data_IF_030295196499
#
_entry.id   IF_030295196499
#
_cell.length_a   1.000
_cell.length_b   1.000
_cell.length_c   1.000
_cell.angle_alpha   90.00
_cell.angle_beta   90.00
_cell.angle_gamma   90.00
#
_symmetry.space_group_name_H-M   'P 1'
#
loop_
_entity.id
_entity.type
_entity.pdbx_description
1 polymer ?
#
# COMPACT_ATOMS: atom_id res chain seq x y z
N UNK A 1 -12.68 11.41 -6.18
CA UNK A 1 -13.25 10.72 -6.05
C UNK A 1 -14.12 10.62 -4.25
N UNK A 2 -13.22 11.18 -3.26
CA UNK A 2 -13.89 11.39 -2.15
C UNK A 2 -14.45 10.07 -1.67
N UNK A 3 -13.95 8.80 -1.94
CA UNK A 3 -13.74 7.67 -1.68
C UNK A 3 -12.96 7.24 -0.43
N UNK A 4 -13.16 6.81 0.68
CA UNK A 4 -12.44 6.53 2.18
C UNK A 4 -11.71 5.02 1.68
N UNK A 5 -10.60 4.95 1.65
CA UNK A 5 -10.04 3.49 1.78
C UNK A 5 -9.54 3.11 2.92
N UNK A 6 -10.52 1.89 3.96
CA UNK A 6 -10.26 1.42 4.66
C UNK A 6 -9.28 0.22 4.87
N UNK A 7 -8.45 0.26 5.39
CA UNK A 7 -7.78 -0.65 5.49
C UNK A 7 -8.10 -2.18 6.08
N UNK A 8 -7.51 -3.37 5.13
CA UNK A 8 -7.81 -4.71 6.09
C UNK A 8 -8.13 -5.08 7.06
N UNK A 9 -9.53 -5.77 7.38
CA UNK A 9 -9.53 -6.31 9.14
C UNK A 9 -10.09 -7.60 8.91
N UNK A 10 -9.76 -7.98 10.06
CA UNK A 10 -9.77 -9.76 10.28
C UNK A 10 -11.42 -9.62 10.38
N UNK A 11 -12.22 -9.02 10.98
CA UNK A 11 -13.35 -9.17 11.24
C UNK A 11 -14.27 -8.14 10.11
N UNK A 12 -13.86 -7.54 9.56
CA UNK A 12 -15.01 -6.58 9.08
C UNK A 12 -14.61 -6.95 7.37
N UNK A 13 -13.54 -7.02 7.07
CA UNK A 13 -12.77 -7.77 5.39
C UNK A 13 -13.56 -9.05 4.99
N UNK A 14 -13.99 -8.85 3.96
CA UNK A 14 -14.44 -10.34 2.98
C UNK A 14 -13.28 -10.68 2.52
N UNK A 15 -12.91 -11.65 1.49
CA UNK A 15 -12.71 -12.31 0.88
C UNK A 15 -12.05 -11.14 -0.70
N UNK A 16 -13.25 -10.47 -1.40
CA UNK A 16 -13.21 -9.55 -1.88
C UNK A 16 -13.48 -8.24 -1.28
N UNK A 17 -12.96 -6.79 -2.35
CA UNK A 17 -13.15 -5.64 -1.73
C UNK A 17 -14.92 -5.62 -1.45
N UNK A 18 -15.04 -4.88 -0.50
CA UNK A 18 -16.39 -4.21 -0.19
C UNK A 18 -16.31 -3.15 -0.38
N UNK A 19 -17.36 -2.51 -0.52
CA UNK A 19 -18.02 -0.85 -1.13
C UNK A 19 -19.26 -0.78 -0.33
N UNK A 20 -19.45 -0.24 0.97
CA UNK A 20 -20.43 0.66 2.04
C UNK A 20 -20.53 1.85 1.62
N UNK A 21 -21.32 2.92 1.43
CA UNK A 21 -21.78 4.15 0.83
C UNK A 21 -20.31 4.89 0.53
N UNK A 22 -19.37 5.98 1.27
CA UNK A 22 -18.43 6.33 0.70
C UNK A 22 -16.98 5.98 0.87
N UNK A 23 -17.69 4.46 1.16
CA UNK A 23 -16.21 3.53 1.96
C UNK A 23 -15.90 2.26 1.53
N UNK A 24 -14.55 2.35 0.55
CA UNK A 24 -14.42 1.07 -0.50
C UNK A 24 -13.42 0.40 0.95
N UNK A 25 -13.75 -0.88 1.58
CA UNK A 25 -12.88 -1.88 2.63
C UNK A 25 -11.87 -2.52 1.80
N UNK A 26 -10.61 -2.73 1.85
CA UNK A 26 -9.54 -3.33 1.34
C UNK A 26 -10.29 -5.35 1.69
N UNK A 27 -10.17 -5.92 0.55
CA UNK A 27 -10.51 -7.40 0.81
C UNK A 27 -9.14 -7.99 1.24
N UNK A 28 -9.19 -9.39 2.33
CA UNK A 28 -8.38 -10.28 2.47
C UNK A 28 -7.95 -10.54 1.39
N UNK A 29 -7.95 -10.90 0.09
CA UNK A 29 -7.60 -11.23 -1.36
C UNK A 29 -5.87 -10.52 -2.05
N UNK A 30 -6.08 -9.11 -1.25
CA UNK A 30 -5.16 -8.51 -1.34
C UNK A 30 -3.48 -8.53 -0.76
N UNK A 31 -3.72 -9.01 0.31
CA UNK A 31 -2.45 -9.97 1.36
C UNK A 31 -2.12 -10.71 0.27
N UNK A 32 -0.50 -10.48 -0.09
CA UNK A 32 0.51 -11.07 -0.70
C UNK A 32 1.04 -11.92 0.24
N UNK A 33 1.31 -13.07 -0.56
CA UNK A 33 1.75 -14.48 -0.26
C UNK A 33 0.76 -15.36 0.70
N UNK A 34 -0.13 -14.64 1.21
CA UNK A 34 -0.84 -15.59 2.11
C UNK A 34 -1.77 -16.83 1.77
N UNK A 35 -1.64 -18.02 2.21
CA UNK A 35 -2.28 -19.16 2.01
C UNK A 35 -3.72 -19.18 1.96
N UNK A 36 -4.32 -19.07 1.09
CA UNK A 36 -5.47 -18.79 0.46
C UNK A 36 -6.50 -19.68 1.33
N UNK A 37 -6.01 -21.25 1.09
CA UNK A 37 -6.90 -21.88 2.04
C UNK A 37 -7.09 -21.95 3.53
N UNK A 38 -5.82 -21.73 3.69
CA UNK A 38 -6.28 -20.71 5.62
C UNK A 38 -6.57 -19.73 5.60
N UNK A 39 -6.68 -19.18 4.99
CA UNK A 39 -7.82 -17.61 4.84
C UNK A 39 -9.38 -18.12 4.69
N UNK A 40 -9.44 -18.69 3.64
CA UNK A 40 -11.20 -19.05 3.57
C UNK A 40 -11.51 -20.09 4.81
N UNK A 41 -10.31 -20.84 5.59
CA UNK A 41 -10.84 -21.59 7.03
C UNK A 41 -11.33 -20.09 7.80
N UNK A 42 -10.44 -19.59 7.86
CA UNK A 42 -11.00 -17.93 8.56
C UNK A 42 -11.87 -17.34 9.09
N UNK A 43 -12.52 -17.28 7.33
CA UNK A 43 -13.65 -16.62 6.88
C UNK A 43 -15.03 -17.64 7.26
N UNK A 44 -14.39 -18.97 7.08
CA UNK A 44 -15.73 -19.72 7.31
C UNK A 44 -16.13 -19.70 8.82
N UNK A 45 -14.96 -20.02 9.86
CA UNK A 45 -14.81 -19.33 11.22
C UNK A 45 -15.54 -18.82 11.55
N UNK A 46 -15.63 -17.46 11.37
CA UNK A 46 -15.86 -16.00 11.32
C UNK A 46 -17.70 -16.37 11.17
N UNK A 47 -18.08 -16.51 9.94
CA UNK A 47 -19.37 -16.81 9.53
C UNK A 47 -19.97 -17.76 10.07
N UNK A 48 -19.82 -19.08 10.92
CA UNK A 48 -19.84 -19.90 11.79
C UNK A 48 -20.14 -19.37 13.09
N UNK A 49 -18.85 -18.97 13.90
CA UNK A 49 -18.85 -18.99 15.44
C UNK A 49 -18.83 -17.27 15.58
N UNK A 50 -18.83 -16.50 14.64
CA UNK A 50 -19.26 -14.76 15.03
C UNK A 50 -17.50 -14.56 14.96
N UNK A 51 -17.41 -13.52 15.32
CA UNK A 51 -16.05 -12.23 15.24
C UNK A 51 -14.92 -12.77 15.89
N UNK A 52 -13.82 -12.65 16.02
CA UNK A 52 -13.01 -12.55 16.83
C UNK A 52 -12.71 -11.19 18.12
N UNK A 53 -12.55 -11.66 19.29
CA UNK A 53 -12.63 -10.27 20.45
C UNK A 53 -11.42 -10.06 20.79
N UNK A 54 -10.21 -11.13 20.30
CA UNK A 54 -8.80 -10.65 20.57
C UNK A 54 -7.79 -11.46 19.66
N UNK A 55 -7.04 -11.05 20.00
CA UNK A 55 -5.71 -11.80 18.83
C UNK A 55 -5.69 -12.86 19.91
N UNK A 56 -5.77 -13.17 20.55
CA UNK A 56 -5.36 -14.51 21.29
C UNK A 56 -6.56 -15.47 21.27
N UNK A 57 -7.78 -15.07 21.06
CA UNK A 57 -9.06 -15.54 20.57
C UNK A 57 -8.29 -16.03 19.22
N UNK A 58 -8.18 -15.44 18.28
CA UNK A 58 -7.60 -15.49 16.51
C UNK A 58 -6.29 -16.82 16.45
N UNK A 59 -5.37 -16.87 17.89
CA UNK A 59 -4.40 -17.68 17.47
C UNK A 59 -5.30 -19.14 18.28
N UNK A 60 -5.61 -18.71 19.06
CA UNK A 60 -6.06 -20.33 19.51
C UNK A 60 -7.02 -21.43 18.35
N UNK A 61 -7.93 -20.52 17.64
CA UNK A 61 -8.77 -20.82 16.85
C UNK A 61 -8.69 -21.22 15.29
N UNK A 62 -7.46 -20.11 14.99
CA UNK A 62 -7.21 -20.52 13.58
C UNK A 62 -5.72 -21.74 13.53
N UNK A 63 -5.80 -22.07 12.39
CA UNK A 63 -4.32 -23.33 12.38
C UNK A 63 -3.64 -22.83 10.70
N UNK A 64 -3.56 -21.38 11.66
CA UNK A 64 -2.60 -20.28 10.25
C UNK A 64 -1.31 -20.88 10.45
N UNK A 65 0.05 -20.80 10.20
CA UNK A 65 1.26 -20.23 9.94
C UNK A 65 1.56 -19.51 10.66
N UNK A 66 2.78 -19.15 11.65
CA UNK A 66 3.44 -18.11 12.16
C UNK A 66 3.53 -17.16 10.64
N UNK A 67 3.99 -17.00 9.83
CA UNK A 67 4.77 -16.58 8.48
C UNK A 67 3.09 -15.70 7.94
N UNK A 68 1.78 -16.50 7.64
CA UNK A 68 0.52 -15.85 7.53
C UNK A 68 0.00 -14.95 8.10
N UNK A 69 0.20 -15.23 9.47
CA UNK A 69 -0.06 -14.30 10.83
C UNK A 69 0.79 -13.27 11.02
N UNK A 70 1.74 -13.22 10.48
CA UNK A 70 3.10 -12.08 10.67
C UNK A 70 2.52 -11.32 9.29
N UNK A 71 2.18 -11.75 8.37
CA UNK A 71 1.22 -10.85 7.28
C UNK A 71 0.56 -9.91 7.54
N UNK A 72 -0.59 -10.68 7.70
CA UNK A 72 -2.19 -10.32 8.97
C UNK A 72 -1.88 -9.13 9.70
N UNK A 73 -0.42 -9.44 11.01
CA UNK A 73 -0.06 -7.97 11.48
C UNK A 73 0.58 -6.79 10.79
N UNK A 74 0.97 -7.15 9.73
CA UNK A 74 2.10 -6.19 9.01
C UNK A 74 0.80 -5.27 7.77
N UNK A 75 -0.12 -6.05 7.65
CA UNK A 75 -1.24 -5.43 6.80
C UNK A 75 -2.20 -4.34 7.61
N UNK A 76 -1.93 -4.63 8.94
CA UNK A 76 -2.86 -4.06 10.45
C UNK A 76 -4.56 -4.66 9.94
N UNK A 77 -4.50 -5.64 9.78
CA UNK A 77 -5.59 -6.59 10.08
C UNK A 77 -6.23 -6.44 11.28
N UNK A 78 -5.43 -6.26 12.58
CA UNK A 78 -5.66 -6.81 13.72
C UNK A 78 -5.93 -5.25 14.48
N UNK A 79 -5.45 -4.02 14.02
CA UNK A 79 -5.35 -2.54 14.41
C UNK A 79 -6.55 -2.39 15.35
N UNK A 80 -8.02 -2.95 14.44
CA UNK A 80 -9.26 -1.88 14.64
C UNK A 80 -9.76 -3.50 16.10
N UNK A 81 -8.83 -4.35 16.42
CA UNK A 81 -9.43 -5.67 17.36
C UNK A 81 -8.55 -5.39 18.33
N UNK A 82 -7.39 -4.70 17.85
CA UNK A 82 -6.72 -4.47 19.45
C UNK A 82 -5.96 -2.29 19.43
N UNK A 83 -6.86 -1.60 19.97
CA UNK A 83 -6.67 -0.80 19.47
C UNK A 83 -4.92 -0.18 20.90
N UNK A 84 -5.12 -0.95 21.64
CA UNK A 84 -3.98 -0.54 22.49
C UNK A 84 -2.63 -0.91 22.16
N UNK A 85 -2.72 -1.89 20.65
CA UNK A 85 -1.13 -3.26 21.04
C UNK A 85 -0.59 -2.46 19.39
N UNK A 86 0.56 -1.93 19.63
CA UNK A 86 1.35 -1.94 18.65
C UNK A 86 1.66 -3.16 17.89
N UNK A 87 1.92 -3.17 16.41
CA UNK A 87 2.30 -4.25 15.67
C UNK A 87 3.56 -5.24 16.21
N UNK A 88 4.37 -4.09 16.39
CA UNK A 88 5.61 -5.24 17.11
C UNK A 88 5.52 -5.51 18.60
N UNK A 89 4.37 -5.35 19.24
CA UNK A 89 3.54 -6.30 20.25
C UNK A 89 3.39 -7.53 19.86
N UNK A 90 2.34 -7.22 19.12
CA UNK A 90 1.69 -8.32 18.67
C UNK A 90 2.59 -9.39 17.84
N UNK A 91 3.65 -8.97 16.90
CA UNK A 91 4.85 -10.24 16.77
C UNK A 91 5.16 -10.60 17.80
N UNK A 92 5.71 -9.80 18.59
CA UNK A 92 5.90 -10.58 20.22
C UNK A 92 5.51 -11.72 20.60
N UNK A 93 3.87 -11.53 20.40
CA UNK A 93 3.09 -12.62 21.11
C UNK A 93 2.63 -13.70 20.38
N UNK A 94 2.65 -13.16 18.91
CA UNK A 94 2.94 -14.27 17.65
C UNK A 94 4.22 -15.44 17.90
N UNK A 95 5.08 -15.09 18.16
CA UNK A 95 6.37 -15.61 18.67
C UNK A 95 6.47 -16.25 20.01
N UNK A 96 5.67 -15.69 20.87
CA UNK A 96 5.76 -16.82 22.37
C UNK A 96 4.96 -17.66 22.08
N UNK A 97 3.41 -17.41 21.43
CA UNK A 97 2.54 -18.39 21.10
C UNK A 97 3.02 -19.63 20.63
N UNK A 98 3.90 -19.19 19.22
CA UNK A 98 4.76 -20.05 18.31
C UNK A 98 5.85 -21.44 18.97
N UNK A 99 6.82 -20.86 20.18
CA UNK A 99 7.67 -21.09 20.80
C UNK A 99 7.20 -22.01 22.15
N UNK A 100 5.88 -21.80 22.76
CA UNK A 100 5.16 -22.37 23.85
C UNK A 100 4.40 -23.37 22.82
N UNK A 101 3.95 -23.73 21.82
CA UNK A 101 2.82 -24.52 21.32
C UNK A 101 4.26 -25.38 21.01
N UNK A 102 5.16 -25.31 19.99
CA UNK A 102 6.33 -26.53 20.32
C UNK A 102 6.83 -27.02 20.92
N UNK A 103 6.90 -26.35 21.89
CA UNK A 103 7.44 -26.74 23.54
C UNK A 103 6.66 -27.81 24.17
N UNK A 104 5.24 -27.69 23.91
CA UNK A 104 4.45 -28.66 24.57
C UNK A 104 4.34 -29.94 23.54
N UNK A 105 3.92 -29.76 22.41
CA UNK A 105 4.17 -30.81 21.17
C UNK A 105 5.59 -31.59 21.25
N UNK A 106 6.46 -31.56 21.58
CA UNK A 106 7.72 -32.21 22.20
C UNK A 106 7.77 -32.71 22.98
N UNK A 107 7.24 -32.49 24.53
CA UNK A 107 7.43 -32.70 25.56
C UNK A 107 6.10 -34.00 26.02
N UNK A 108 5.14 -34.00 24.90
CA UNK A 108 4.15 -35.08 24.83
C UNK A 108 2.92 -34.64 26.28
N UNK A 109 3.13 -33.37 26.78
CA UNK A 109 2.31 -32.67 28.09
C UNK A 109 1.00 -32.38 26.92
N UNK A 110 0.05 -32.70 27.60
CA UNK A 110 -1.27 -31.73 27.41
C UNK A 110 -1.38 -31.16 28.54
N UNK A 111 -1.06 -29.93 28.79
CA UNK A 111 -1.11 -28.78 29.36
C UNK A 111 -2.38 -28.27 30.50
N UNK A 112 -2.55 -29.03 30.88
CA UNK A 112 -3.76 -29.22 32.07
C UNK A 112 -3.92 -28.10 33.19
N UNK A 113 -3.10 -27.40 32.87
CA UNK A 113 -3.26 -25.85 33.74
C UNK A 113 -2.83 -24.80 32.96
N UNK A 114 -4.13 -24.22 32.34
CA UNK A 114 -4.21 -22.82 32.01
C UNK A 114 -3.13 -22.23 32.48
N UNK A 115 -1.91 -21.63 31.17
CA UNK A 115 -1.23 -20.62 31.44
C UNK A 115 -1.83 -19.53 31.85
N UNK A 116 -2.45 -19.07 32.78
CA UNK A 116 -2.39 -17.37 33.48
C UNK A 116 -1.06 -17.33 33.70
N UNK A 117 -0.18 -16.65 32.93
CA UNK A 117 0.48 -15.77 32.89
C UNK A 117 0.67 -15.35 31.66
N UNK A 118 -0.04 -14.29 31.30
CA UNK A 118 0.43 -13.42 30.15
C UNK A 118 2.36 -13.51 30.30
N UNK A 119 2.81 -14.43 29.35
CA UNK A 119 4.29 -14.50 29.96
C UNK A 119 4.59 -12.48 29.48
N UNK A 120 5.56 -12.07 31.21
CA UNK A 120 6.13 -10.56 30.51
C UNK A 120 6.94 -10.19 28.88
N UNK A 121 6.21 -10.29 28.13
CA UNK A 121 5.96 -10.25 26.86
C UNK A 121 6.86 -8.71 27.07
N UNK A 122 8.00 -9.02 26.17
CA UNK A 122 8.80 -7.35 25.93
C UNK A 122 7.63 -6.02 25.51
N UNK A 123 7.86 -5.20 25.76
CA UNK A 123 6.97 -3.94 25.18
C UNK A 123 7.95 -3.12 24.54
N UNK A 124 8.27 -3.85 22.61
CA UNK A 124 8.96 -3.32 22.48
C UNK A 124 8.04 -1.66 21.88
N UNK A 125 9.18 -0.71 21.39
CA UNK A 125 8.44 0.69 20.82
C UNK A 125 7.42 0.19 19.58
N UNK A 126 6.90 1.45 19.30
CA UNK A 126 5.96 1.17 18.09
C UNK A 126 7.39 1.29 17.11
N UNK A 127 6.88 0.63 15.69
CA UNK A 127 7.80 0.75 14.63
C UNK A 127 7.29 2.70 14.05
N UNK A 128 8.51 3.08 13.66
CA UNK A 128 8.47 4.21 13.11
C UNK A 128 7.23 4.24 11.99
N UNK A 129 7.25 5.85 11.46
CA UNK A 129 6.13 5.38 9.77
C UNK A 129 6.75 4.99 9.36
N UNK A 130 8.48 4.96 8.83
CA UNK A 130 8.77 4.65 7.27
C UNK A 130 8.58 3.04 7.52
N UNK A 131 9.20 2.06 8.64
CA UNK A 131 9.27 0.89 9.10
C UNK A 131 7.46 0.42 8.64
N UNK A 132 6.22 1.17 9.18
CA UNK A 132 5.34 0.92 9.42
C UNK A 132 4.71 0.91 7.75
N UNK A 133 5.06 1.64 6.81
CA UNK A 133 4.60 1.76 5.64
C UNK A 133 5.55 0.98 4.73
N UNK A 134 6.93 0.54 4.83
CA UNK A 134 7.67 -0.75 4.43
C UNK A 134 6.38 -1.80 4.36
N UNK A 135 6.77 -2.01 5.67
CA UNK A 135 5.37 -3.38 6.28
C UNK A 135 4.29 -3.27 5.07
N UNK A 136 3.38 -2.30 4.96
CA UNK A 136 2.21 -2.03 4.18
C UNK A 136 2.71 -2.67 3.06
N UNK A 137 3.47 -1.95 2.41
CA UNK A 137 4.05 -2.50 1.05
C UNK A 137 4.56 -3.88 0.67
N UNK A 138 4.69 -4.74 1.59
CA UNK A 138 5.41 -6.27 2.03
C UNK A 138 4.25 -6.84 2.23
N UNK A 139 3.27 -6.70 2.92
CA UNK A 139 2.09 -7.63 3.38
C UNK A 139 1.20 -7.12 1.98
N UNK A 140 0.57 -5.88 1.56
CA UNK A 140 -0.47 -5.58 0.68
C UNK A 140 -0.06 -5.10 -0.75
N UNK A 141 1.19 -4.74 -1.24
CA UNK A 141 1.50 -4.45 -2.38
C UNK A 141 2.03 -3.25 -2.80
N UNK A 142 1.23 -1.94 -1.74
CA UNK A 142 0.89 -0.95 -2.16
C UNK A 142 0.41 -0.38 -0.97
N UNK A 143 0.98 1.18 -0.49
CA UNK A 143 0.51 2.32 0.36
C UNK A 143 -1.30 2.36 0.01
N UNK A 144 -1.82 1.97 1.08
CA UNK A 144 -3.20 2.08 1.00
C UNK A 144 -3.44 3.88 1.72
N UNK A 145 -2.50 3.48 2.90
CA UNK A 145 -3.03 4.38 4.15
C UNK A 145 -2.09 5.71 3.61
N UNK A 146 -1.45 5.75 2.74
CA UNK A 146 -0.52 7.07 1.81
C UNK A 146 -0.67 7.17 0.67
N UNK A 147 0.22 7.89 -0.10
CA UNK A 147 0.10 8.18 -1.64
C UNK A 147 1.89 7.76 -1.78
N UNK A 148 2.35 6.52 -2.69
CA UNK A 148 3.17 6.13 -2.92
C UNK A 148 4.27 6.97 -2.93
N UNK A 149 4.33 8.25 -3.56
CA UNK A 149 5.64 9.16 -3.13
C UNK A 149 5.75 9.56 -1.45
N UNK A 150 5.28 8.89 -0.75
CA UNK A 150 5.66 9.43 0.73
C UNK A 150 6.81 8.01 0.74
N UNK A 151 7.10 7.22 0.38
CA UNK A 151 8.29 6.55 0.36
C UNK A 151 9.44 6.90 -0.05
N UNK A 152 9.72 8.07 -1.12
CA UNK A 152 10.03 8.49 -1.92
C UNK A 152 10.78 9.93 -0.96
N UNK A 153 10.36 10.32 -0.01
CA UNK A 153 10.43 12.09 0.75
C UNK A 153 11.61 12.68 0.69
N UNK A 154 12.50 11.41 0.98
CA UNK A 154 13.94 12.02 1.73
C UNK A 154 14.53 12.16 0.08
N UNK A 155 14.73 11.86 -1.08
CA UNK A 155 15.11 12.05 -2.25
C UNK A 155 14.35 13.21 -2.70
N UNK A 156 13.31 13.26 -2.83
CA UNK A 156 12.08 14.02 -3.50
C UNK A 156 12.47 16.04 -2.38
N UNK A 157 12.72 15.17 -1.35
CA UNK A 157 13.12 16.75 -0.67
C UNK A 157 14.38 17.65 -0.93
N UNK A 158 15.27 16.91 -1.28
CA UNK A 158 16.86 17.21 -2.28
C UNK A 158 16.52 17.88 -3.66
N UNK A 159 15.19 17.95 -3.65
CA UNK A 159 14.78 18.14 -5.31
C UNK A 159 14.16 19.40 -5.70
N UNK A 160 14.61 20.41 -6.38
CA UNK A 160 13.41 21.27 -6.54
C UNK A 160 12.42 21.36 -7.52
N UNK A 161 11.22 20.78 -7.23
CA UNK A 161 10.07 20.68 -8.07
C UNK A 161 9.06 21.49 -7.73
N UNK A 162 7.77 21.88 -8.81
CA UNK A 162 6.88 22.32 -8.84
C UNK A 162 5.76 20.95 -8.55
N UNK A 163 4.67 21.44 -7.64
CA UNK A 163 3.19 20.43 -7.72
C UNK A 163 2.49 20.58 -8.56
N UNK A 164 1.88 19.70 -8.77
CA UNK A 164 1.26 19.13 -10.04
C UNK A 164 0.06 19.95 -9.99
N UNK A 165 -0.23 20.38 -8.28
CA UNK A 165 -1.69 21.54 -8.29
C UNK A 165 -1.06 23.12 -9.02
N UNK A 166 0.06 23.42 -9.13
CA UNK A 166 0.76 24.86 -9.53
C UNK A 166 0.61 24.79 -10.61
N UNK A 167 0.78 23.81 -11.69
CA UNK A 167 1.20 24.12 -13.28
C UNK A 167 0.93 25.23 -14.02
N UNK A 168 -0.40 25.73 -13.48
CA UNK A 168 -1.40 26.73 -14.52
C UNK A 168 -0.62 28.13 -13.97
N UNK A 169 0.35 27.92 -13.36
CA UNK A 169 1.32 29.50 -12.66
C UNK A 169 2.59 29.32 -13.71
N UNK A 170 3.02 28.85 -13.92
CA UNK A 170 3.72 28.45 -14.51
C UNK A 170 3.90 28.33 -16.04
N UNK A 171 2.52 28.26 -17.06
CA UNK A 171 2.47 28.42 -18.14
C UNK A 171 3.49 29.79 -18.97
N UNK A 172 3.83 28.58 -20.10
CA UNK A 172 4.94 29.15 -20.76
C UNK A 172 6.61 28.92 -20.10
N UNK A 173 6.27 28.28 -19.01
CA UNK A 173 8.22 28.11 -18.10
C UNK A 173 8.10 26.13 -18.29
N UNK A 174 9.36 26.70 -18.72
CA UNK A 174 10.20 24.85 -18.47
C UNK A 174 10.35 24.57 -16.64
N UNK A 175 9.84 23.54 -16.70
CA UNK A 175 9.30 23.70 -14.96
C UNK A 175 10.14 21.77 -14.47
N UNK A 176 10.48 21.37 -13.36
CA UNK A 176 10.42 20.28 -13.69
C UNK A 176 9.30 19.72 -12.41
N UNK A 177 8.74 18.51 -12.85
CA UNK A 177 7.83 18.20 -11.74
C UNK A 177 8.29 16.67 -11.43
N UNK A 178 6.91 16.21 -10.03
CA UNK A 178 7.47 14.37 -10.26
C UNK A 178 5.94 14.06 -9.96
N UNK A 179 6.15 12.94 -11.17
CA UNK A 179 4.93 11.84 -11.45
C UNK A 179 4.57 10.50 -11.34
N UNK A 180 3.51 10.24 -10.83
CA UNK A 180 3.25 8.86 -10.14
C UNK A 180 2.40 8.38 -11.69
N UNK A 181 2.78 7.42 -12.29
CA UNK A 181 1.75 7.56 -13.38
C UNK A 181 0.69 6.59 -13.13
N UNK A 182 -0.16 7.14 -13.86
CA UNK A 182 -1.88 6.84 -13.56
C UNK A 182 -2.23 6.09 -14.91
N UNK A 183 -2.38 6.61 -15.83
CA UNK A 183 -2.81 6.48 -17.25
C UNK A 183 -2.28 6.84 -18.65
N UNK A 184 -2.14 6.42 -19.67
CA UNK A 184 -1.90 6.69 -20.66
C UNK A 184 -2.39 6.30 -22.10
N UNK A 185 -2.74 7.47 -23.19
CA UNK A 185 -3.20 7.35 -24.33
C UNK A 185 -2.36 7.54 -25.90
N UNK A 186 -1.78 6.58 -26.52
CA UNK A 186 -1.07 6.15 -27.11
C UNK A 186 -1.77 6.76 -28.51
N UNK A 187 -1.04 8.09 -29.26
CA UNK A 187 -1.84 8.08 -30.32
C UNK A 187 -0.99 8.49 -31.46
N UNK A 188 -1.22 8.99 -32.47
CA UNK A 188 -0.24 9.62 -33.37
C UNK A 188 -0.45 10.81 -34.33
N UNK A 189 0.65 11.72 -34.50
CA UNK A 189 0.42 12.90 -35.07
C UNK A 189 -0.05 13.00 -36.33
N UNK A 190 -0.51 14.09 -36.86
CA UNK A 190 -0.68 14.51 -38.11
C UNK A 190 0.39 13.74 -39.42
N UNK A 191 1.67 13.69 -38.67
CA UNK A 191 2.28 12.86 -39.64
C UNK A 191 2.96 11.31 -39.55
N UNK A 192 1.66 10.96 -38.72
CA UNK A 192 1.74 9.44 -38.66
C UNK A 192 2.58 9.17 -37.75
N UNK A 193 3.45 10.10 -36.68
CA UNK A 193 4.13 9.54 -35.80
C UNK A 193 3.99 9.70 -34.82
N UNK A 194 4.25 8.27 -33.66
CA UNK A 194 3.72 8.11 -32.27
C UNK A 194 3.86 9.13 -31.24
N UNK A 195 2.92 9.41 -30.46
CA UNK A 195 2.89 10.01 -29.25
C UNK A 195 2.29 9.54 -28.32
N UNK A 196 2.25 10.04 -27.05
CA UNK A 196 1.31 9.78 -25.81
C UNK A 196 0.84 10.76 -24.92
N UNK A 197 -0.62 10.93 -24.87
CA UNK A 197 -0.80 11.93 -23.79
C UNK A 197 -0.92 10.71 -22.30
N UNK A 198 0.25 11.40 -21.66
CA UNK A 198 0.13 10.31 -20.06
C UNK A 198 -0.20 11.24 -18.67
N UNK A 199 -1.37 10.90 -18.40
CA UNK A 199 -1.90 11.08 -16.96
C UNK A 199 -0.85 11.15 -15.82
N UNK A 200 -0.02 12.20 -15.34
CA UNK A 200 0.32 11.85 -14.06
C UNK A 200 0.18 12.17 -12.67
N UNK A 201 0.02 11.61 -11.25
CA UNK A 201 -0.36 12.22 -10.18
C UNK A 201 0.92 12.48 -8.76
N UNK A 202 0.71 13.78 -8.61
CA UNK A 202 1.69 13.88 -7.06
C UNK A 202 0.75 14.11 -6.03
N UNK A 203 1.64 13.98 -4.99
CA UNK A 203 0.40 14.37 -3.63
C UNK A 203 -0.87 15.29 -3.66
N UNK A 204 -0.50 16.35 -4.83
CA UNK A 204 -1.76 17.41 -4.83
C UNK A 204 -2.44 17.26 -5.71
N UNK A 205 -2.17 16.51 -7.13
CA UNK A 205 -3.32 17.04 -8.05
C UNK A 205 -2.37 15.60 -9.06
N UNK A 206 -3.56 15.03 -9.70
CA UNK A 206 -3.16 14.69 -10.67
C UNK A 206 -3.22 15.80 -11.94
N UNK A 207 -2.79 15.61 -13.04
CA UNK A 207 -1.96 16.69 -14.47
C UNK A 207 -1.32 15.89 -15.46
N UNK A 208 -1.90 16.76 -16.26
CA UNK A 208 -1.64 15.99 -18.11
C UNK A 208 -0.41 16.18 -18.35
N UNK A 209 0.48 15.38 -19.00
CA UNK A 209 1.59 15.43 -19.97
C UNK A 209 1.55 14.74 -21.13
N UNK A 210 2.51 15.94 -22.05
CA UNK A 210 2.52 15.10 -23.30
C UNK A 210 4.39 14.63 -24.06
N UNK A 211 3.81 13.58 -24.31
CA UNK A 211 4.75 13.15 -24.94
C UNK A 211 5.07 12.73 -26.54
N UNK A 212 6.00 13.70 -26.47
CA UNK A 212 6.10 13.90 -28.36
C UNK A 212 6.77 12.91 -28.70
N UNK A 213 6.63 12.66 -30.09
CA UNK A 213 7.35 11.26 -30.95
C UNK A 213 9.01 11.34 -30.66
N UNK A 214 9.80 12.50 -30.50
CA UNK A 214 11.21 12.49 -30.50
C UNK A 214 10.94 12.14 -28.30
N UNK A 215 10.41 12.76 -27.84
CA UNK A 215 10.05 12.45 -26.16
C UNK A 215 9.58 10.81 -25.86
N UNK A 216 8.44 10.63 -26.74
CA UNK A 216 8.00 9.24 -26.95
C UNK A 216 9.02 8.53 -27.07
N UNK A 217 9.61 8.12 -28.27
CA UNK A 217 10.61 7.29 -28.64
C UNK A 217 11.65 6.61 -27.79
N UNK A 218 12.37 7.93 -27.25
CA UNK A 218 13.03 8.04 -26.55
C UNK A 218 12.82 7.48 -24.99
N UNK A 219 12.08 7.38 -24.34
CA UNK A 219 11.43 8.08 -22.85
C UNK A 219 10.41 6.83 -22.37
N UNK A 220 9.47 6.65 -23.57
CA UNK A 220 8.52 5.61 -22.95
C UNK A 220 8.71 4.19 -22.48
N UNK A 221 10.00 3.44 -23.04
CA UNK A 221 10.17 2.30 -21.57
C UNK A 221 11.06 2.69 -20.60
N UNK A 222 10.36 3.84 -20.16
CA UNK A 222 10.96 4.41 -18.61
C UNK A 222 9.13 4.56 -17.49
N UNK A 223 8.84 4.23 -18.61
CA UNK A 223 7.00 4.90 -18.05
C UNK A 223 6.13 3.43 -17.05
N UNK A 224 6.09 3.96 -16.14
CA UNK A 224 5.80 2.96 -15.33
C UNK A 224 5.19 3.13 -13.89
N UNK A 225 4.35 2.17 -13.82
CA UNK A 225 3.11 2.44 -12.40
C UNK A 225 4.23 1.77 -11.23
N UNK A 226 5.03 1.23 -11.04
CA UNK A 226 5.85 0.70 -10.21
C UNK A 226 7.03 2.03 -9.18
N UNK A 227 7.34 3.13 -10.09
CA UNK A 227 7.97 3.96 -9.42
C UNK A 227 7.70 5.45 -9.81
N UNK A 228 8.06 6.56 -9.18
CA UNK A 228 8.00 7.67 -9.42
C UNK A 228 8.79 8.29 -10.76
N UNK A 229 8.57 9.14 -11.54
CA UNK A 229 9.39 9.82 -12.59
C UNK A 229 9.61 11.43 -12.45
N UNK A 230 10.80 12.01 -12.48
CA UNK A 230 11.13 12.94 -12.64
C UNK A 230 10.52 13.68 -13.82
N UNK A 231 10.51 14.67 -14.13
CA UNK A 231 10.06 15.07 -15.79
C UNK A 231 9.96 16.38 -15.84
N UNK A 232 10.68 17.25 -16.86
CA UNK A 232 10.94 18.05 -16.74
C UNK A 232 10.34 18.21 -18.68
N UNK A 233 10.50 19.48 -18.55
CA UNK A 233 8.89 20.02 -19.75
C UNK A 233 8.52 21.17 -19.65
N UNK A 234 8.10 21.73 -20.91
CA UNK A 234 7.43 23.18 -20.79
C UNK A 234 6.13 22.82 -20.52
N UNK A 235 5.38 23.96 -20.24
CA UNK A 235 4.22 24.17 -19.62
C UNK A 235 3.09 24.59 -20.25
N UNK A 236 2.49 23.91 -20.81
CA UNK A 236 1.89 24.41 -22.59
C UNK A 236 0.00 24.64 -21.60
N UNK A 237 -0.45 25.78 -22.45
CA UNK A 237 -2.11 25.87 -21.98
C UNK A 237 -2.52 25.84 -23.54
N UNK A 238 -3.40 24.60 -24.08
CA UNK A 238 -4.04 24.72 -25.54
C UNK A 238 -5.97 24.63 -25.21
N UNK A 239 -6.46 25.52 -25.49
CA UNK A 239 -8.59 25.30 -25.14
C UNK A 239 -8.64 25.28 -23.47
N UNK A 240 -7.87 25.86 -23.03
CA UNK A 240 -8.25 25.55 -21.50
C UNK A 240 -7.74 24.57 -20.90
N UNK A 241 -7.24 23.78 -21.26
CA UNK A 241 -6.24 22.50 -20.63
C UNK A 241 -4.65 23.34 -20.33
N UNK A 242 -3.92 22.42 -19.52
CA UNK A 242 -2.94 22.78 -19.15
C UNK A 242 -2.30 21.81 -19.03
N UNK A 243 -1.05 21.24 -19.78
CA UNK A 243 -0.17 20.38 -19.77
C UNK A 243 0.81 20.54 -19.90
N UNK A 244 1.80 19.47 -19.37
CA UNK A 244 3.52 19.39 -19.08
C UNK A 244 4.02 18.73 -20.56
N UNK A 245 4.34 19.14 -21.92
CA UNK A 245 5.25 18.81 -23.04
C UNK A 245 6.52 18.89 -22.77
N UNK A 246 6.80 17.14 -22.00
CA UNK A 246 7.61 16.80 -21.70
C UNK A 246 9.09 16.22 -22.69
N UNK A 247 9.98 17.11 -22.03
CA UNK A 247 11.40 16.62 -23.15
C UNK A 247 12.56 16.14 -22.40
N UNK A 248 12.65 16.01 -21.04
CA UNK A 248 13.17 15.00 -20.56
C UNK A 248 12.37 14.16 -18.93
N UNK A 249 13.17 13.06 -18.80
CA UNK A 249 12.26 12.12 -17.88
C UNK A 249 13.45 11.05 -16.92
N UNK A 250 13.18 11.56 -15.87
CA UNK A 250 14.69 10.69 -15.02
C UNK A 250 14.24 10.07 -13.87
N UNK A 251 14.52 8.89 -13.13
CA UNK A 251 14.10 8.35 -12.43
C UNK A 251 14.48 9.45 -10.90
N UNK A 252 13.26 8.79 -9.96
CA UNK A 252 14.22 10.01 -8.35
C UNK A 252 14.67 8.70 -8.22
#
# INVERSE_FOLDING_TARGET
MGLEIKMPDINHSEWQYIGKNKSIRVGLMQLKSINRGAMIDVLKYRREKGPFSSFHHFLQRTKMDAADIAILIKAGCFDELEPGQTRPQLLWQLKSYFAVTQTDRKKGTLSLFEVEASPNLPQPPAFDEETTLQQEVEALGFLISRHPLTLYRAQLNELSYIKGSELKKYIGQRITCIGWFVTGKVTSTKQEQMMEFISFEDTTAIYETTFFPKTYDRFIHMVSSDRPLILRGKVEAEFGAVTLSVDQVEFV
#
